data_IF_983251229604
#
_entry.id   IF_983251229604
#
_cell.length_a   1.000
_cell.length_b   1.000
_cell.length_c   1.000
_cell.angle_alpha   90.00
_cell.angle_beta   90.00
_cell.angle_gamma   90.00
#
_symmetry.space_group_name_H-M   'P 1'
#
loop_
_entity.id
_entity.type
_entity.pdbx_description
1 polymer ?
#
# COMPACT_ATOMS: atom_id res chain seq x y z
N UNK A 1 23.31 -18.31 -2.46
CA UNK A 1 24.38 -17.18 -3.00
C UNK A 1 25.75 -16.72 -2.57
N UNK A 2 26.32 -17.85 -1.88
CA UNK A 2 27.73 -17.18 -1.42
C UNK A 2 29.22 -17.97 -2.45
N UNK A 3 28.50 -17.63 -3.63
CA UNK A 3 29.45 -17.60 -4.69
C UNK A 3 29.63 -16.22 -5.83
N UNK A 4 28.71 -15.25 -5.11
CA UNK A 4 28.72 -14.26 -6.33
C UNK A 4 29.85 -13.55 -6.00
N UNK A 5 31.17 -12.98 -7.25
CA UNK A 5 31.41 -12.43 -7.42
C UNK A 5 31.54 -10.74 -8.41
N UNK A 6 31.00 -9.68 -7.83
CA UNK A 6 31.43 -9.31 -6.30
C UNK A 6 30.46 -9.64 -5.42
N UNK A 7 30.39 -9.97 -4.49
CA UNK A 7 29.57 -9.85 -3.33
C UNK A 7 27.87 -9.18 -2.84
N UNK A 8 27.00 -9.75 -2.50
CA UNK A 8 25.84 -8.73 -2.39
C UNK A 8 25.70 -7.67 -1.68
N UNK A 9 26.89 -8.04 -0.45
CA UNK A 9 26.96 -6.45 0.39
C UNK A 9 27.39 -5.05 -0.48
N UNK A 10 28.62 -5.57 -0.99
CA UNK A 10 28.76 -4.77 -1.93
C UNK A 10 28.37 -4.02 -3.25
N UNK A 11 27.50 -4.97 -3.62
CA UNK A 11 27.04 -4.50 -5.11
C UNK A 11 25.65 -3.54 -4.76
N UNK A 12 25.24 -3.43 -3.44
CA UNK A 12 23.98 -3.06 -2.97
C UNK A 12 23.69 -1.33 -3.11
N UNK A 13 25.16 -0.87 -2.22
CA UNK A 13 25.16 0.15 -2.15
C UNK A 13 25.63 0.89 -3.42
N UNK A 14 26.17 0.05 -4.35
CA UNK A 14 26.73 0.73 -5.84
C UNK A 14 25.43 0.56 -6.63
N UNK A 15 24.09 -0.17 -6.52
CA UNK A 15 22.91 0.11 -7.37
C UNK A 15 21.99 1.58 -6.80
N UNK A 16 22.17 1.41 -5.23
CA UNK A 16 21.34 2.53 -4.70
C UNK A 16 21.62 3.88 -5.98
N UNK A 17 22.81 4.59 -6.21
CA UNK A 17 22.89 5.48 -7.39
C UNK A 17 22.21 4.91 -8.56
N UNK A 18 21.96 4.45 -9.42
CA UNK A 18 21.60 4.16 -10.41
C UNK A 18 19.84 3.89 -10.52
N UNK A 19 19.65 3.85 -9.11
CA UNK A 19 18.26 3.86 -9.37
C UNK A 19 17.27 5.15 -9.81
N UNK A 20 18.32 6.38 -9.45
CA UNK A 20 18.62 7.91 -9.90
C UNK A 20 18.64 7.97 -11.40
N UNK A 21 19.23 6.77 -12.07
CA UNK A 21 19.35 6.88 -13.67
C UNK A 21 17.95 7.74 -14.23
N UNK A 22 18.36 8.79 -15.37
CA UNK A 22 16.60 9.36 -16.00
C UNK A 22 16.81 7.77 -16.89
N UNK A 23 17.21 6.91 -17.36
CA UNK A 23 16.73 6.10 -18.34
C UNK A 23 16.01 4.71 -18.09
N UNK A 24 15.04 5.02 -18.32
CA UNK A 24 13.92 3.86 -18.17
C UNK A 24 14.25 2.80 -17.94
N UNK A 25 14.44 1.81 -19.24
CA UNK A 25 15.62 0.91 -19.15
C UNK A 25 16.45 0.18 -17.99
N UNK A 26 17.43 1.58 -17.99
CA UNK A 26 18.21 0.98 -17.00
C UNK A 26 17.70 1.18 -15.62
N UNK A 27 16.73 1.88 -15.19
CA UNK A 27 16.01 2.05 -13.52
C UNK A 27 15.42 1.02 -13.53
N UNK A 28 14.44 0.12 -14.64
CA UNK A 28 13.72 -0.82 -14.42
C UNK A 28 14.35 -2.13 -13.78
N UNK A 29 15.50 -2.21 -14.93
CA UNK A 29 16.43 -3.40 -14.48
C UNK A 29 17.12 -3.43 -12.92
N UNK A 30 17.30 -2.28 -12.94
CA UNK A 30 18.43 -2.14 -11.68
C UNK A 30 17.20 -2.23 -10.78
N UNK A 31 15.59 -1.87 -10.35
CA UNK A 31 14.43 -2.70 -9.72
C UNK A 31 14.60 -3.94 -9.48
N UNK A 32 13.98 -4.35 -10.59
CA UNK A 32 14.67 -5.90 -10.95
C UNK A 32 15.00 -6.39 -10.12
N UNK A 33 16.78 -6.06 -10.66
CA UNK A 33 18.25 -6.66 -9.51
C UNK A 33 17.88 -6.47 -8.18
N UNK A 34 17.59 -5.10 -7.77
CA UNK A 34 17.20 -5.05 -6.48
C UNK A 34 15.85 -6.41 -5.78
N UNK A 35 15.47 -6.62 -6.45
CA UNK A 35 13.99 -6.97 -6.27
C UNK A 35 14.90 -8.51 -5.89
N UNK A 36 15.40 -9.26 -6.57
CA UNK A 36 15.85 -10.79 -6.90
C UNK A 36 16.93 -10.64 -5.41
N UNK A 37 18.02 -9.42 -5.78
CA UNK A 37 18.54 -9.68 -4.15
C UNK A 37 17.20 -9.61 -2.90
N UNK A 38 16.24 -9.07 -2.71
CA UNK A 38 15.94 -9.00 -1.74
C UNK A 38 15.17 -10.74 -1.88
N UNK A 39 14.55 -11.00 -2.50
CA UNK A 39 13.79 -12.55 -2.28
C UNK A 39 14.48 -13.65 -2.19
N UNK A 40 16.25 -13.60 -2.59
CA UNK A 40 16.84 -14.42 -2.95
C UNK A 40 18.30 -14.58 -1.22
N UNK A 41 18.69 -12.87 -1.26
CA UNK A 41 19.97 -12.62 -0.45
C UNK A 41 19.89 -11.68 0.44
N UNK A 42 18.37 -11.39 0.79
CA UNK A 42 18.25 -10.22 1.87
C UNK A 42 19.21 -10.61 3.82
N UNK A 43 19.59 -11.75 3.61
CA UNK A 43 19.98 -12.01 4.94
C UNK A 43 21.78 -11.50 5.05
N UNK A 44 22.29 -11.36 3.57
CA UNK A 44 23.51 -10.59 3.38
C UNK A 44 23.86 -9.21 3.33
N UNK A 45 22.65 -8.54 3.47
CA UNK A 45 22.24 -6.66 3.75
C UNK A 45 21.59 -6.58 4.72
N UNK A 46 22.51 -5.43 6.03
CA UNK A 46 22.07 -4.91 6.88
C UNK A 46 20.69 -4.42 6.54
N UNK A 47 18.85 -4.20 7.30
CA UNK A 47 18.12 -4.23 7.43
C UNK A 47 18.11 -2.61 7.31
N UNK A 48 18.97 -1.56 7.86
CA UNK A 48 19.07 -0.21 7.49
C UNK A 48 19.50 -0.05 5.97
N UNK A 49 19.83 -0.67 5.34
CA UNK A 49 20.20 -0.31 3.92
C UNK A 49 18.79 -0.65 2.98
N UNK A 50 17.98 -1.88 3.29
CA UNK A 50 16.83 -2.05 2.86
C UNK A 50 16.19 -1.15 2.98
N UNK A 51 15.87 -0.65 4.58
CA UNK A 51 14.85 0.99 4.59
C UNK A 51 15.37 1.71 3.91
N UNK A 52 16.82 2.31 3.23
CA UNK A 52 17.47 3.16 2.30
C UNK A 52 16.85 2.98 1.23
N UNK A 53 16.71 1.85 0.76
CA UNK A 53 16.17 1.46 -0.71
C UNK A 53 14.66 1.87 -0.56
N UNK A 54 13.89 1.44 0.50
CA UNK A 54 12.86 1.28 0.51
C UNK A 54 12.09 3.08 -0.04
N UNK A 55 12.96 3.36 0.85
CA UNK A 55 12.51 5.17 0.60
C UNK A 55 12.79 5.66 -0.86
N UNK A 56 13.76 5.22 -1.59
CA UNK A 56 14.22 5.65 -2.79
C UNK A 56 13.22 5.18 -3.96
N UNK A 57 13.02 3.71 -3.68
CA UNK A 57 11.55 2.89 -4.21
C UNK A 57 10.67 3.42 -4.11
N UNK A 58 9.91 4.28 -2.95
CA UNK A 58 8.70 5.60 -2.86
C UNK A 58 8.45 6.44 -3.78
N UNK A 59 10.00 6.71 -4.29
CA UNK A 59 9.83 7.81 -5.25
C UNK A 59 9.50 7.16 -6.81
N UNK A 60 9.72 6.07 -6.61
CA UNK A 60 9.75 5.05 -7.82
C UNK A 60 8.31 4.94 -8.35
N UNK A 61 7.51 5.00 -7.38
CA UNK A 61 6.33 4.57 -7.89
C UNK A 61 5.52 5.58 -8.14
N UNK A 62 6.28 7.09 -8.18
CA UNK A 62 5.68 8.06 -9.29
C UNK A 62 5.92 8.16 -10.76
N UNK A 63 6.35 7.27 -11.08
CA UNK A 63 7.49 6.72 -12.74
C UNK A 63 6.07 6.88 -13.39
N UNK A 64 5.73 7.23 -14.88
CA UNK A 64 5.00 7.39 -15.72
C UNK A 64 5.10 6.25 -16.04
N UNK A 65 6.07 5.41 -16.57
CA UNK A 65 6.32 3.78 -17.19
C UNK A 65 5.68 2.89 -16.04
N UNK A 66 4.19 2.10 -16.64
CA UNK A 66 3.29 1.22 -16.19
C UNK A 66 4.64 0.45 -15.84
N UNK A 67 6.04 -0.41 -16.38
CA UNK A 67 6.60 -1.30 -16.17
C UNK A 67 7.45 -0.73 -15.11
N UNK A 68 8.16 0.24 -14.91
CA UNK A 68 8.82 0.77 -13.78
C UNK A 68 7.88 1.03 -12.32
N UNK A 69 6.77 0.92 -12.31
CA UNK A 69 5.83 0.94 -11.31
C UNK A 69 5.73 -0.47 -11.07
N UNK A 70 5.35 -1.56 -11.72
CA UNK A 70 5.13 -2.65 -11.35
C UNK A 70 6.27 -3.50 -10.75
N UNK A 71 7.59 -3.03 -11.44
CA UNK A 71 8.67 -3.75 -10.66
C UNK A 71 9.09 -3.13 -9.52
N UNK A 72 8.79 -1.67 -9.10
CA UNK A 72 8.62 -0.90 -7.84
C UNK A 72 8.02 -1.80 -6.96
N UNK A 73 6.62 -2.09 -6.97
CA UNK A 73 5.75 -2.64 -6.54
C UNK A 73 6.22 -4.76 -5.97
N UNK A 74 6.52 -4.78 -7.16
CA UNK A 74 7.04 -6.47 -6.51
C UNK A 74 8.31 -6.47 -5.76
N UNK A 75 10.09 -5.36 -5.89
CA UNK A 75 10.62 -5.29 -5.07
C UNK A 75 10.19 -4.54 -3.82
N UNK A 76 9.17 -4.19 -3.77
CA UNK A 76 8.75 -3.44 -2.20
C UNK A 76 8.36 -4.49 -1.26
N UNK A 77 7.62 -5.37 -1.80
CA UNK A 77 7.02 -6.23 -1.10
C UNK A 77 7.98 -7.31 -1.01
N UNK A 78 8.89 -8.03 -2.04
CA UNK A 78 10.66 -8.58 -1.27
C UNK A 78 11.65 -8.21 -0.29
N UNK A 79 10.96 -6.83 -0.61
CA UNK A 79 11.81 -6.20 0.98
C UNK A 79 10.74 -5.66 2.01
N UNK A 80 9.70 -5.88 2.34
CA UNK A 80 8.95 -5.99 3.01
C UNK A 80 8.35 -7.28 3.73
N UNK A 81 8.66 -8.33 3.03
CA UNK A 81 8.74 -9.90 3.82
C UNK A 81 10.19 -9.91 4.14
N UNK A 82 11.47 -9.55 3.98
CA UNK A 82 12.58 -9.77 4.41
C UNK A 82 13.29 -8.88 5.42
N UNK A 83 12.75 -7.04 5.63
CA UNK A 83 13.05 -6.91 7.07
C UNK A 83 12.00 -6.74 7.72
N UNK A 84 10.62 -6.92 7.30
CA UNK A 84 9.24 -7.10 8.56
C UNK A 84 8.39 -6.34 8.46
N UNK A 85 7.30 -6.62 8.55
CA UNK A 85 6.51 -5.22 7.71
C UNK A 85 6.19 -4.18 8.73
N UNK A 86 6.93 -4.20 10.49
CA UNK A 86 6.58 -3.62 11.35
C UNK A 86 7.24 -2.20 10.85
N UNK A 87 8.89 -2.52 10.92
CA UNK A 87 9.82 -1.26 10.69
C UNK A 87 9.37 -0.61 9.57
N UNK A 88 9.01 -0.91 8.45
CA UNK A 88 8.39 -0.44 6.99
C UNK A 88 7.41 0.20 7.51
N UNK A 89 6.08 -0.34 8.04
CA UNK A 89 4.86 0.56 8.28
C UNK A 89 5.14 1.65 9.06
N UNK A 90 5.70 1.64 10.18
CA UNK A 90 6.08 3.20 10.93
C UNK A 90 6.54 3.86 10.30
N UNK A 91 7.57 3.63 9.59
CA UNK A 91 8.26 4.67 8.51
C UNK A 91 7.38 5.55 7.15
N UNK A 92 6.51 4.66 6.81
CA UNK A 92 5.29 4.48 6.02
C UNK A 92 4.14 5.58 6.60
N UNK A 93 4.31 5.23 7.85
CA UNK A 93 2.65 5.99 8.65
C UNK A 93 3.39 7.41 8.98
N UNK A 94 4.76 7.72 9.37
CA UNK A 94 5.22 9.01 9.34
C UNK A 94 4.91 9.41 8.50
N UNK A 95 5.59 8.94 7.27
CA UNK A 95 5.50 10.09 5.98
C UNK A 95 3.85 10.60 5.58
N UNK A 96 2.78 9.92 5.86
CA UNK A 96 1.81 10.04 5.92
C UNK A 96 1.36 11.68 6.91
N UNK A 97 1.90 12.16 7.55
CA UNK A 97 2.20 13.53 8.12
C UNK A 97 2.99 14.54 7.35
N UNK A 98 3.62 13.94 6.73
CA UNK A 98 4.21 14.63 5.37
C UNK A 98 2.84 15.40 4.55
N UNK A 99 3.40 17.12 4.22
CA UNK A 99 2.27 18.01 3.76
C UNK A 99 2.33 17.47 2.26
N UNK A 100 2.83 17.15 1.75
CA UNK A 100 3.58 16.83 0.18
C UNK A 100 2.63 15.63 0.22
N UNK A 101 0.91 15.93 -1.22
CA UNK A 101 -0.17 15.24 -1.42
C UNK A 101 0.35 14.42 -2.47
N UNK A 102 1.66 14.15 -3.23
CA UNK A 102 1.94 13.25 -4.08
C UNK A 102 2.76 12.07 -2.70
N UNK A 103 3.70 12.80 -1.90
CA UNK A 103 4.00 11.34 -1.48
C UNK A 103 3.03 10.85 -0.33
N UNK A 104 2.11 11.39 0.12
CA UNK A 104 0.60 10.54 0.75
C UNK A 104 0.19 9.54 -0.61
N UNK A 105 0.22 9.42 -1.47
CA UNK A 105 -0.52 8.81 -2.37
C UNK A 105 0.58 7.53 -2.55
N UNK A 106 1.78 7.60 -3.11
CA UNK A 106 2.77 6.89 -3.13
C UNK A 106 3.06 5.82 -1.75
N UNK A 107 3.07 6.37 -0.29
CA UNK A 107 3.25 6.22 0.97
C UNK A 107 1.71 5.16 1.05
N UNK A 108 0.29 5.55 0.78
CA UNK A 108 -0.65 4.74 0.47
C UNK A 108 -0.72 3.69 -0.06
N UNK A 109 -0.10 3.31 -1.49
CA UNK A 109 -0.03 2.50 -2.26
C UNK A 109 1.30 1.48 -1.46
N UNK A 110 2.49 1.98 -1.25
CA UNK A 110 3.37 1.27 -0.14
C UNK A 110 2.54 0.34 1.03
N UNK A 111 1.87 1.00 1.12
CA UNK A 111 1.10 0.25 2.83
C UNK A 111 -0.21 -0.81 2.34
N UNK A 112 -0.32 -0.83 0.88
CA UNK A 112 -1.40 -1.68 0.38
C UNK A 112 -0.59 -2.96 -0.35
N UNK A 113 0.82 -2.70 -0.71
CA UNK A 113 1.75 -3.70 -1.17
C UNK A 113 2.02 -4.48 0.13
N UNK A 114 2.30 -3.91 1.11
CA UNK A 114 2.71 -4.49 2.31
C UNK A 114 1.85 -5.26 3.29
N UNK A 115 0.41 -4.86 2.92
CA UNK A 115 -0.52 -5.79 3.52
C UNK A 115 -1.05 -7.30 3.05
N UNK A 116 -0.47 -6.93 0.99
CA UNK A 116 -0.70 -7.80 0.49
C UNK A 116 0.28 -9.30 0.55
N UNK A 117 1.61 -8.58 0.75
CA UNK A 117 2.54 -9.90 1.27
C UNK A 117 2.79 -10.31 2.76
N UNK A 118 2.32 -9.37 3.74
CA UNK A 118 2.77 -9.41 4.71
C UNK A 118 0.96 -9.78 5.64
N UNK A 119 0.08 -10.34 4.55
CA UNK A 119 -0.90 -10.27 5.52
C UNK A 119 -1.69 -9.30 6.26
N UNK A 120 -2.82 -8.89 5.73
CA UNK A 120 -3.79 -7.21 6.20
C UNK A 120 -3.95 -7.13 7.97
N UNK A 121 -3.71 -8.35 8.69
CA UNK A 121 -3.94 -8.19 10.01
C UNK A 121 -2.41 -7.78 10.93
N UNK A 122 -1.42 -7.61 9.58
CA UNK A 122 -0.48 -7.02 10.41
C UNK A 122 -0.32 -5.27 10.13
N UNK A 123 -0.55 -4.75 9.58
CA UNK A 123 -1.12 -3.17 9.22
C UNK A 123 -2.07 -2.63 9.44
N UNK A 124 -3.55 -3.54 9.28
CA UNK A 124 -4.46 -2.64 9.58
C UNK A 124 -4.79 -2.22 11.26
N UNK A 125 -4.69 -3.50 11.79
CA UNK A 125 -4.30 -2.05 13.56
C UNK A 125 -3.87 -0.80 13.46
N UNK A 126 -2.57 -0.56 13.05
CA UNK A 126 -1.93 0.30 12.80
C UNK A 126 -2.49 1.64 11.88
N UNK A 127 -2.73 1.12 11.04
CA UNK A 127 -3.82 2.37 10.13
C UNK A 127 -5.19 2.50 10.98
N UNK A 128 -5.90 2.20 12.00
CA UNK A 128 -6.80 2.17 12.40
C UNK A 128 -6.69 3.16 13.82
N UNK A 129 -5.14 2.68 14.02
CA UNK A 129 -5.00 3.71 15.03
C UNK A 129 -4.45 4.85 14.98
N UNK A 130 -3.96 4.78 13.72
CA UNK A 130 -3.56 6.33 13.14
C UNK A 130 -4.56 7.34 12.47
N UNK A 131 -5.98 6.36 12.44
CA UNK A 131 -6.79 7.53 12.34
C UNK A 131 -7.63 8.01 13.51
N UNK A 132 -7.33 7.73 15.02
CA UNK A 132 -7.84 8.09 16.10
C UNK A 132 -6.96 9.82 16.30
N UNK A 133 -5.76 9.82 15.75
CA UNK A 133 -5.06 11.20 15.57
C UNK A 133 -6.11 12.14 14.87
N UNK A 134 -6.09 13.32 15.76
CA UNK A 134 -7.21 14.29 15.10
C UNK A 134 -6.17 15.21 14.44
N UNK A 135 -6.04 14.93 13.14
CA UNK A 135 -5.29 15.29 11.88
C UNK A 135 -6.53 14.97 10.89
N UNK A 136 -7.08 15.70 10.02
CA UNK A 136 -7.76 15.39 8.95
C UNK A 136 -7.06 14.92 7.85
N UNK A 137 -5.97 15.58 7.62
CA UNK A 137 -4.77 15.11 6.67
C UNK A 137 -4.24 13.55 6.91
N UNK A 138 -3.89 12.99 7.89
CA UNK A 138 -3.77 11.91 8.60
C UNK A 138 -4.56 11.34 8.37
N UNK A 139 -6.03 11.67 8.49
CA UNK A 139 -7.61 10.48 8.65
C UNK A 139 -7.82 10.11 7.24
N UNK A 140 -7.74 11.26 6.12
CA UNK A 140 -7.75 10.84 4.47
C UNK A 140 -7.06 9.99 4.38
N UNK A 141 -5.62 10.28 4.50
CA UNK A 141 -4.28 9.26 4.30
C UNK A 141 -4.88 7.96 4.40
N UNK A 142 -5.32 7.55 5.65
CA UNK A 142 -5.94 6.16 6.03
C UNK A 142 -6.59 5.97 5.59
N UNK A 143 -7.48 6.79 5.28
CA UNK A 143 -9.10 6.69 4.41
C UNK A 143 -8.58 6.15 2.84
N UNK A 144 -7.54 6.57 2.16
CA UNK A 144 -7.19 6.53 0.53
C UNK A 144 -6.31 4.73 1.18
N UNK A 145 -5.72 4.63 2.29
CA UNK A 145 -4.86 3.49 2.38
C UNK A 145 -5.46 2.41 2.45
N UNK A 146 -6.74 2.42 3.03
CA UNK A 146 -7.73 1.48 3.26
C UNK A 146 -8.45 1.63 1.80
N UNK A 147 -8.68 2.36 0.81
CA UNK A 147 -9.40 1.79 -0.34
C UNK A 147 -8.60 1.17 -1.40
N UNK A 148 -7.32 1.81 -1.18
CA UNK A 148 -6.26 0.80 -2.06
C UNK A 148 -5.76 -0.46 -1.67
N UNK A 149 -5.96 -1.18 0.10
CA UNK A 149 -5.61 -1.94 0.62
C UNK A 149 -6.57 -2.86 0.30
N UNK A 150 -7.84 -2.41 0.20
CA UNK A 150 -9.40 -3.26 0.14
C UNK A 150 -9.36 -3.71 -1.55
N UNK A 151 -8.95 -3.27 -2.34
CA UNK A 151 -8.60 -3.10 -3.81
C UNK A 151 -7.25 -3.94 -4.04
N UNK A 152 -6.36 -4.17 -3.59
CA UNK A 152 -4.93 -5.38 -3.75
C UNK A 152 -5.14 -6.13 -3.11
N UNK A 153 -6.04 -6.50 -1.95
CA UNK A 153 -6.08 -7.74 -0.89
C UNK A 153 -7.40 -8.79 -1.21
N UNK A 154 -8.29 -8.27 -2.45
CA UNK A 154 -9.30 -8.73 -2.84
C UNK A 154 -10.52 -8.99 -2.14
N UNK A 155 -10.47 -10.29 -2.69
CA UNK A 155 -11.24 -11.71 -1.70
C UNK A 155 -10.95 -11.83 0.03
N UNK A 156 -9.16 -11.77 0.34
CA UNK A 156 -8.52 -11.70 1.43
C UNK A 156 -9.42 -10.70 2.75
N UNK A 157 -10.49 -9.94 1.86
CA UNK A 157 -10.96 -8.52 2.93
C UNK A 157 -11.96 -8.98 3.98
N UNK A 158 -12.61 -9.84 3.34
CA UNK A 158 -13.44 -10.71 3.60
C UNK A 158 -13.41 -10.96 5.29
N UNK A 159 -12.85 -11.31 5.78
CA UNK A 159 -12.18 -11.31 7.36
C UNK A 159 -12.15 -10.13 8.11
N UNK A 160 -11.90 -9.58 7.45
CA UNK A 160 -11.37 -7.54 8.32
C UNK A 160 -12.96 -6.60 7.97
N UNK A 161 -13.84 -7.10 7.12
CA UNK A 161 -14.78 -6.38 6.70
C UNK A 161 -15.91 -5.67 8.40
N UNK A 162 -15.87 -6.60 9.00
CA UNK A 162 -16.58 -6.27 10.71
C UNK A 162 -15.73 -5.33 11.69
N UNK A 163 -14.00 -5.54 11.22
CA UNK A 163 -13.18 -5.03 12.16
C UNK A 163 -13.42 -3.13 11.59
N UNK A 164 -13.70 -3.20 10.15
CA UNK A 164 -13.41 -1.82 9.49
C UNK A 164 -14.96 -0.96 9.22
N UNK A 165 -15.59 -1.72 9.26
CA UNK A 165 -17.16 -1.47 9.09
C UNK A 165 -17.48 0.14 10.22
N UNK A 166 -17.34 -0.04 11.72
CA UNK A 166 -17.28 0.93 12.56
C UNK A 166 -16.52 2.01 11.95
N UNK A 167 -15.30 2.16 11.79
CA UNK A 167 -14.20 3.38 11.12
C UNK A 167 -14.73 3.72 9.76
N UNK A 168 -15.80 3.16 9.03
CA UNK A 168 -16.27 3.42 7.69
C UNK A 168 -17.68 4.08 8.18
N UNK A 169 -18.23 3.72 9.29
CA UNK A 169 -19.53 4.32 9.33
C UNK A 169 -19.23 5.82 9.97
N UNK A 170 -18.05 5.99 10.75
CA UNK A 170 -17.98 7.13 11.46
C UNK A 170 -17.64 8.53 10.43
N UNK A 171 -16.39 7.60 9.54
CA UNK A 171 -15.67 8.26 8.07
C UNK A 171 -17.11 9.11 7.34
N UNK A 172 -18.22 7.90 7.03
CA UNK A 172 -19.19 8.19 6.44
C UNK A 172 -20.24 9.37 6.49
N UNK A 173 -20.27 9.79 8.19
CA UNK A 173 -20.98 10.54 8.65
C UNK A 173 -20.23 11.44 9.32
N UNK A 174 -19.29 11.96 8.58
CA UNK A 174 -18.79 13.28 9.05
C UNK A 174 -18.46 14.44 7.90
N UNK A 175 -18.95 15.56 8.55
CA UNK A 175 -18.89 16.84 7.59
C UNK A 175 -18.41 17.21 6.61
N UNK A 176 -17.36 17.03 6.46
CA UNK A 176 -16.15 17.01 5.72
C UNK A 176 -16.64 16.34 4.23
N UNK A 177 -16.60 16.72 3.04
CA UNK A 177 -16.85 15.94 2.16
C UNK A 177 -16.03 15.32 1.04
N UNK A 178 -14.49 15.48 1.29
CA UNK A 178 -13.46 14.63 0.84
C UNK A 178 -13.48 13.41 1.65
N UNK A 179 -13.79 13.47 2.96
CA UNK A 179 -13.47 12.85 4.18
C UNK A 179 -14.79 11.23 3.76
N UNK A 180 -15.93 11.80 3.58
CA UNK A 180 -16.83 11.22 2.70
C UNK A 180 -16.63 10.52 1.34
N UNK A 181 -16.26 11.03 0.26
CA UNK A 181 -15.85 10.12 -0.89
C UNK A 181 -14.40 9.71 -1.01
N UNK A 182 -13.71 9.33 0.00
CA UNK A 182 -12.63 8.45 0.40
C UNK A 182 -13.10 7.41 1.02
N UNK A 183 -13.76 7.52 2.35
CA UNK A 183 -14.59 6.51 2.98
C UNK A 183 -15.80 5.25 1.48
N UNK A 184 -16.51 6.17 1.37
CA UNK A 184 -17.21 5.90 -0.12
C UNK A 184 -16.37 4.61 -1.44
N UNK A 185 -15.06 5.34 -1.49
CA UNK A 185 -14.56 4.45 -2.31
C UNK A 185 -13.79 3.35 -1.86
N UNK A 186 -13.24 3.47 -0.72
CA UNK A 186 -13.28 1.90 0.59
C UNK A 186 -14.44 1.33 0.13
N UNK A 187 -15.49 1.71 0.41
CA UNK A 187 -16.48 0.73 0.70
C UNK A 187 -16.74 -0.14 -0.85
N UNK A 188 -16.53 0.72 -1.36
CA UNK A 188 -16.71 0.42 -3.25
C UNK A 188 -15.81 -0.45 -3.54
N UNK A 189 -14.44 -0.64 -3.34
CA UNK A 189 -13.43 -1.71 -3.19
C UNK A 189 -13.45 -2.64 -2.42
N UNK A 190 -13.88 -2.69 -0.65
CA UNK A 190 -14.50 -3.36 -0.01
C UNK A 190 -15.33 -4.36 -0.40
N UNK A 191 -16.84 -3.92 -1.65
CA UNK A 191 -17.93 -4.83 -1.42
C UNK A 191 -17.80 -5.70 -2.59
N UNK A 192 -16.66 -4.97 -4.03
CA UNK A 192 -16.17 -5.43 -5.16
C UNK A 192 -15.56 -6.66 -5.05
N UNK A 193 -14.52 -6.57 -3.95
CA UNK A 193 -13.59 -7.41 -3.19
C UNK A 193 -14.55 -8.86 -2.56
N UNK A 194 -15.51 -8.70 -2.30
CA UNK A 194 -15.96 -9.44 -1.48
C UNK A 194 -17.34 -9.89 -2.10
N UNK A 195 -18.03 -9.13 -3.03
CA UNK A 195 -18.90 -10.19 -3.47
C UNK A 195 -19.01 -11.24 -3.71
N UNK A 196 -20.18 -12.18 -3.06
CA UNK A 196 -20.34 -13.52 -3.52
C UNK A 196 -19.83 -14.07 -2.06
N UNK A 197 -19.41 -13.36 -0.92
CA UNK A 197 -18.83 -14.63 -0.53
C UNK A 197 -19.12 -14.45 1.08
N UNK A 198 -20.55 -14.17 0.98
CA UNK A 198 -21.32 -14.21 2.04
C UNK A 198 -21.52 -13.00 3.14
N UNK A 199 -20.50 -11.98 3.23
CA UNK A 199 -20.88 -10.90 3.80
C UNK A 199 -21.86 -9.86 3.86
N UNK A 200 -22.59 -10.67 2.96
CA UNK A 200 -23.49 -9.17 2.76
C UNK A 200 -24.55 -8.86 4.31
N UNK A 201 -24.84 -8.96 5.03
CA UNK A 201 -24.69 -8.57 6.31
C UNK A 201 -24.18 -7.74 6.95
N UNK A 202 -22.99 -7.27 6.82
CA UNK A 202 -21.99 -6.60 7.23
C UNK A 202 -22.00 -4.74 6.20
N UNK A 203 -22.56 -5.39 4.92
CA UNK A 203 -23.11 -4.05 4.30
C UNK A 203 -24.43 -3.50 3.90
N UNK A 204 -25.35 -4.30 4.60
CA UNK A 204 -26.44 -4.25 4.89
C UNK A 204 -26.96 -3.39 6.57
N UNK A 205 -25.97 -3.93 7.17
CA UNK A 205 -26.38 -3.73 8.48
C UNK A 205 -25.53 -2.11 8.37
N UNK A 206 -24.25 -1.90 8.06
CA UNK A 206 -23.94 -0.61 8.53
C UNK A 206 -23.67 0.33 7.44
N UNK A 207 -23.91 0.10 5.91
CA UNK A 207 -24.08 0.99 5.12
C UNK A 207 -25.32 0.79 4.23
N UNK A 208 -26.52 1.80 5.18
CA UNK A 208 -27.82 1.91 5.15
C UNK A 208 -28.56 1.74 3.38
N UNK A 209 -28.72 1.52 2.56
CA UNK A 209 -28.93 1.12 1.52
C UNK A 209 -29.11 1.80 -0.05
N UNK A 210 -28.99 3.08 0.32
CA UNK A 210 -28.56 3.88 -0.82
C UNK A 210 -27.28 4.38 -1.21
N UNK A 211 -26.05 3.99 -0.54
CA UNK A 211 -24.85 4.09 -0.74
C UNK A 211 -24.60 2.75 -1.70
N UNK A 212 -24.74 1.52 -1.62
CA UNK A 212 -25.08 0.36 -1.72
C UNK A 212 -25.25 0.11 -3.89
N UNK A 213 -26.45 0.93 -4.02
CA UNK A 213 -27.00 0.77 -5.32
C UNK A 213 -26.67 1.75 -6.08
N UNK A 214 -25.84 3.32 -5.62
CA UNK A 214 -25.38 4.23 -6.53
C UNK A 214 -23.95 3.23 -6.78
N UNK A 215 -23.67 2.06 -5.67
CA UNK A 215 -21.90 2.09 -6.53
C UNK A 215 -22.04 0.48 -7.09
N UNK A 216 -22.85 -0.15 -7.21
CA UNK A 216 -23.36 -1.26 -8.14
C UNK A 216 -23.85 -0.81 -9.47
N UNK A 217 -24.18 0.27 -9.92
CA UNK A 217 -24.49 0.93 -10.96
C UNK A 217 -23.29 1.74 -11.97
N UNK A 218 -22.45 1.93 -10.83
CA UNK A 218 -21.09 2.64 -11.80
C UNK A 218 -19.66 1.53 -11.89
N UNK A 219 -20.10 0.18 -12.63
CA UNK A 219 -19.58 -0.82 -12.82
C UNK A 219 -19.00 -0.33 -14.69
N UNK A 220 -18.01 0.05 -14.42
CA UNK A 220 -16.66 0.56 -15.09
C UNK A 220 -15.04 0.64 -14.70
N UNK A 221 -14.72 -0.45 -14.83
CA UNK A 221 -13.02 -0.41 -14.32
C UNK A 221 -12.64 0.60 -15.36
N UNK A 222 -11.63 1.56 -14.91
CA UNK A 222 -10.38 1.30 -15.54
C UNK A 222 -9.39 1.47 -14.65
N UNK A 223 -8.87 0.00 -14.51
CA UNK A 223 -7.68 -0.51 -14.56
C UNK A 223 -6.36 0.47 -14.99
N UNK A 224 -5.88 1.37 -14.30
CA UNK A 224 -4.90 2.62 -14.60
C UNK A 224 -3.92 2.01 -13.87
#
# INVERSE_FOLDING_TARGET
MTKMTPPIKDLLPRLTPILKNRHEKVQENCIDLVGRIADRGAEFVPAREWMRICFELLEMLKAHKKGIRRATVNTFGYIAKAIGPQDVLATLLNNLKVQERQNRVCTTVAIAIVAETCSPFTVLPALMNEYRVPELNVQNGVLKSLSFLFEYIGEMGKDYIYAVTPLLEDALMDRDLVHRQTAASAVKHMALGVAGLGCEDADESGFGCCCCAQLLSAGAVPSC
#
